data_IF_620767981821
#
_entry.id   IF_620767981821
#
_cell.length_a   1.000
_cell.length_b   1.000
_cell.length_c   1.000
_cell.angle_alpha   90.00
_cell.angle_beta   90.00
_cell.angle_gamma   90.00
#
_symmetry.space_group_name_H-M   'P 1'
#
loop_
_entity.id
_entity.type
_entity.pdbx_description
1 polymer ?
#
# COMPACT_ATOMS: atom_id res chain seq x y z
N UNK A 1 -21.18 6.34 23.46
CA UNK A 1 -19.91 7.44 22.76
C UNK A 1 -19.80 6.96 21.04
N UNK A 2 -20.05 7.24 20.01
CA UNK A 2 -20.21 6.65 18.98
C UNK A 2 -18.41 6.43 18.71
N UNK A 3 -18.10 4.83 18.36
CA UNK A 3 -17.17 4.56 18.30
C UNK A 3 -16.57 5.53 16.80
N UNK A 4 -15.27 6.36 17.10
CA UNK A 4 -14.68 6.78 15.68
C UNK A 4 -14.23 5.40 14.61
N UNK A 5 -14.94 5.55 13.73
CA UNK A 5 -14.21 4.71 12.27
C UNK A 5 -13.26 5.18 12.06
N UNK A 6 -12.26 4.22 11.83
CA UNK A 6 -11.19 4.23 11.44
C UNK A 6 -10.38 5.37 9.53
N UNK A 7 -9.91 6.19 10.01
CA UNK A 7 -9.87 6.98 8.20
C UNK A 7 -10.00 5.88 7.13
N UNK A 8 -10.50 6.58 5.82
CA UNK A 8 -10.60 5.87 4.69
C UNK A 8 -9.54 5.47 4.09
N UNK A 9 -8.77 5.07 3.36
CA UNK A 9 -7.96 4.82 2.12
C UNK A 9 -7.46 5.73 0.97
N UNK A 10 -8.11 6.71 1.19
CA UNK A 10 -8.28 7.88 0.64
C UNK A 10 -7.47 8.76 1.20
N UNK A 11 -8.35 9.06 2.55
CA UNK A 11 -7.75 10.34 3.59
C UNK A 11 -6.15 9.60 3.72
N UNK A 12 -5.69 8.61 4.33
CA UNK A 12 -4.52 7.23 4.44
C UNK A 12 -3.46 7.75 3.61
N UNK A 13 -3.70 7.75 1.78
CA UNK A 13 -3.00 8.13 0.80
C UNK A 13 -3.34 9.60 0.92
N UNK A 14 -3.67 10.44 1.28
CA UNK A 14 -3.70 11.77 1.38
C UNK A 14 -2.49 12.40 2.29
N UNK A 15 -2.81 11.52 3.14
CA UNK A 15 -1.33 11.84 4.21
C UNK A 15 -0.13 11.27 3.78
N UNK A 16 -0.66 9.92 3.46
CA UNK A 16 0.72 9.19 2.71
C UNK A 16 1.69 9.97 1.47
N UNK A 17 0.99 10.30 0.87
CA UNK A 17 1.67 11.23 -0.65
C UNK A 17 2.60 12.50 0.30
N UNK A 18 2.47 12.60 1.49
CA UNK A 18 3.80 13.67 1.97
C UNK A 18 5.69 12.55 2.02
N UNK A 19 5.02 11.40 2.19
CA UNK A 19 6.18 10.26 2.27
C UNK A 19 6.89 9.95 0.69
N UNK A 20 5.79 10.01 0.41
CA UNK A 20 6.58 9.33 -1.81
C UNK A 20 7.31 10.94 -2.10
N UNK A 21 7.28 12.27 -1.69
CA UNK A 21 7.90 12.93 -2.31
C UNK A 21 9.18 13.28 -1.78
N UNK A 22 9.11 13.00 -0.41
CA UNK A 22 10.82 12.96 0.60
C UNK A 22 11.25 12.31 0.15
N UNK A 23 12.44 11.80 -1.10
CA UNK A 23 13.13 10.46 -1.18
C UNK A 23 13.66 9.30 0.15
N UNK A 24 12.74 9.51 1.18
CA UNK A 24 13.33 8.94 2.33
C UNK A 24 12.21 8.51 3.28
N UNK A 25 10.96 8.50 2.89
CA UNK A 25 9.92 8.21 3.14
C UNK A 25 9.72 6.47 2.86
N UNK A 26 9.02 6.06 4.23
CA UNK A 26 8.66 4.13 4.20
C UNK A 26 8.32 3.55 2.65
N UNK A 27 7.28 4.31 1.77
CA UNK A 27 6.81 3.95 0.65
C UNK A 27 7.78 4.24 -0.23
N UNK A 28 8.59 4.87 -0.30
CA UNK A 28 9.72 5.08 -1.51
C UNK A 28 10.82 4.23 -1.44
N UNK A 29 11.13 4.03 -0.08
CA UNK A 29 12.27 3.26 0.55
C UNK A 29 11.71 1.54 0.01
N UNK A 30 10.50 1.13 -0.06
CA UNK A 30 10.05 -0.33 0.00
C UNK A 30 10.04 -0.31 -2.04
N UNK A 31 9.91 0.94 -2.07
CA UNK A 31 10.08 1.14 -3.71
C UNK A 31 11.67 0.71 -3.97
N UNK A 32 12.41 1.56 -3.84
CA UNK A 32 13.91 1.37 -3.98
C UNK A 32 14.10 -0.47 -3.58
N UNK A 33 13.58 -1.06 -2.23
CA UNK A 33 14.02 -2.20 -1.98
C UNK A 33 13.87 -3.57 -2.75
N UNK A 34 12.48 -2.81 -3.88
CA UNK A 34 12.19 -3.37 -4.71
C UNK A 34 12.84 -4.02 -5.58
N UNK A 35 13.88 -3.45 -5.35
CA UNK A 35 15.08 -3.62 -6.78
C UNK A 35 16.71 -3.56 -6.22
N UNK A 36 16.59 -5.06 -5.68
CA UNK A 36 18.12 -5.09 -5.40
C UNK A 36 18.91 -5.14 -5.85
N UNK A 37 18.99 -4.90 -7.33
CA UNK A 37 20.15 -5.06 -8.79
C UNK A 37 19.22 -4.62 -9.60
N UNK A 38 19.71 -4.52 -10.89
CA UNK A 38 19.32 -4.22 -11.79
C UNK A 38 18.68 -5.76 -13.00
N UNK A 39 19.11 -6.49 -12.42
CA UNK A 39 18.02 -8.07 -12.90
C UNK A 39 16.95 -9.06 -11.92
N UNK A 40 17.32 -8.01 -10.57
CA UNK A 40 16.59 -8.82 -9.79
C UNK A 40 15.68 -7.95 -9.28
N UNK A 41 14.07 -8.36 -8.63
CA UNK A 41 13.04 -7.79 -8.31
C UNK A 41 12.46 -8.79 -6.93
N UNK A 42 11.29 -8.02 -5.97
CA UNK A 42 10.93 -8.38 -5.02
C UNK A 42 9.83 -7.39 -4.63
N UNK A 43 8.92 -8.27 -3.83
CA UNK A 43 7.74 -7.35 -3.85
C UNK A 43 7.97 -6.82 -2.08
N UNK A 44 7.92 -5.73 -1.77
CA UNK A 44 8.37 -4.91 -0.51
C UNK A 44 6.77 -4.62 0.25
N UNK A 45 6.97 -3.58 1.12
CA UNK A 45 5.56 -3.77 2.00
C UNK A 45 5.56 -3.63 2.98
N UNK A 46 4.44 -3.64 3.91
CA UNK A 46 4.43 -3.63 5.60
C UNK A 46 2.87 -2.90 5.83
N UNK A 47 2.63 -2.06 6.82
CA UNK A 47 1.55 -1.88 7.73
C UNK A 47 1.54 -0.68 8.06
N UNK A 48 0.43 0.10 8.18
CA UNK A 48 -0.16 1.53 8.54
C UNK A 48 -0.93 1.53 9.65
N UNK A 49 -0.63 1.91 10.33
CA UNK A 49 -1.04 2.09 12.11
C UNK A 49 -2.17 3.32 12.75
N UNK A 50 -2.86 3.83 12.84
CA UNK A 50 -3.32 4.87 13.57
C UNK A 50 -3.52 4.50 14.64
N UNK A 51 -3.87 6.06 15.56
CA UNK A 51 -4.11 6.34 17.09
C UNK A 51 -5.28 5.55 17.72
N UNK A 52 -5.29 4.86 18.78
CA UNK A 52 -6.65 4.45 19.24
C UNK A 52 -6.95 4.71 20.36
N UNK A 53 -7.83 4.61 21.11
CA UNK A 53 -9.13 5.02 20.06
C UNK A 53 -9.06 6.61 18.66
N UNK A 54 -8.98 6.25 18.26
CA UNK A 54 -9.32 7.63 16.51
C UNK A 54 -9.66 8.37 17.51
N UNK A 55 -9.45 9.56 17.78
CA UNK A 55 -9.37 10.83 19.32
C UNK A 55 -9.85 12.05 18.58
N UNK A 56 -8.96 12.18 17.28
CA UNK A 56 -9.95 13.40 16.44
C UNK A 56 -10.23 13.00 15.20
N UNK A 57 -10.51 14.05 14.07
CA UNK A 57 -10.15 14.21 12.72
C UNK A 57 -8.97 14.58 12.31
N UNK A 58 -8.46 14.31 13.32
CA UNK A 58 -7.15 14.44 13.19
C UNK A 58 -6.15 12.85 13.76
N UNK A 59 -5.45 12.03 12.98
CA UNK A 59 -4.68 10.61 13.75
C UNK A 59 -3.33 11.02 13.33
N UNK A 60 -2.80 10.20 14.35
CA UNK A 60 -1.38 10.06 13.41
C UNK A 60 -1.09 8.36 12.80
N UNK A 61 -0.56 8.81 11.87
CA UNK A 61 0.18 7.20 11.29
C UNK A 61 1.47 6.90 11.32
N UNK A 62 1.25 5.66 12.15
CA UNK A 62 2.70 4.83 11.98
C UNK A 62 2.79 4.01 10.42
N UNK A 63 3.79 4.37 9.81
CA UNK A 63 4.59 3.40 8.52
C UNK A 63 5.33 2.28 9.35
N UNK A 64 5.11 1.11 9.25
CA UNK A 64 6.29 0.09 9.42
C UNK A 64 6.56 -0.77 7.76
N UNK A 65 7.57 -1.06 7.85
CA UNK A 65 7.85 -2.79 7.07
C UNK A 65 7.87 -3.98 7.22
N UNK A 66 7.24 -4.72 6.62
CA UNK A 66 7.17 -5.99 6.70
C UNK A 66 8.57 -6.63 6.05
N UNK A 67 8.73 -7.96 6.97
CA UNK A 67 10.23 -8.32 6.10
C UNK A 67 9.99 -8.79 4.75
N UNK A 68 11.21 -8.78 3.88
CA UNK A 68 12.13 -8.01 2.83
C UNK A 68 10.52 -9.54 1.86
N UNK A 69 9.92 -9.58 0.66
CA UNK A 69 9.21 -10.67 0.34
C UNK A 69 10.52 -11.49 -0.84
N UNK A 70 10.15 -12.51 -1.25
CA UNK A 70 11.13 -13.37 -2.12
C UNK A 70 11.45 -12.84 -3.65
N UNK A 71 12.54 -12.66 -3.72
CA UNK A 71 13.55 -12.46 -4.76
C UNK A 71 13.26 -13.11 -6.18
N UNK A 72 12.72 -12.38 -7.12
CA UNK A 72 13.18 -12.98 -8.37
C UNK A 72 13.87 -12.49 -9.62
N UNK A 73 13.73 -13.12 -10.85
CA UNK A 73 14.13 -12.23 -12.15
C UNK A 73 12.96 -11.37 -12.97
N UNK A 74 13.46 -10.24 -12.98
CA UNK A 74 12.87 -9.02 -13.53
C UNK A 74 12.55 -9.39 -14.98
N UNK A 75 13.78 -10.25 -15.84
CA UNK A 75 13.24 -10.56 -17.25
C UNK A 75 12.78 -11.48 -17.80
N UNK A 76 12.37 -12.73 -16.78
CA UNK A 76 11.50 -13.89 -17.28
C UNK A 76 10.68 -13.66 -16.81
N UNK A 77 9.33 -14.23 -17.60
CA UNK A 77 8.34 -14.58 -17.29
C UNK A 77 8.17 -15.89 -16.21
N UNK A 78 6.98 -15.61 -14.71
CA UNK A 78 7.30 -16.64 -13.89
C UNK A 78 6.11 -16.20 -13.12
N UNK A 79 6.66 -16.85 -11.71
CA UNK A 79 5.43 -16.21 -10.31
C UNK A 79 6.22 -14.86 -10.02
N UNK A 80 5.22 -13.76 -10.19
CA UNK A 80 5.20 -12.55 -9.33
C UNK A 80 5.87 -12.90 -8.05
N UNK A 81 6.67 -11.53 -7.87
CA UNK A 81 7.43 -11.79 -6.65
C UNK A 81 6.24 -11.70 -5.21
N UNK A 82 6.30 -12.44 -4.22
CA UNK A 82 5.28 -12.19 -3.28
C UNK A 82 6.00 -11.65 -1.92
N UNK A 83 5.22 -10.83 -1.12
CA UNK A 83 5.68 -10.10 0.37
C UNK A 83 4.40 -11.40 1.49
N UNK A 84 5.23 -11.86 2.50
CA UNK A 84 4.19 -12.41 3.62
C UNK A 84 3.73 -11.12 4.81
N UNK A 85 2.56 -10.49 4.41
CA UNK A 85 2.01 -9.76 5.35
C UNK A 85 1.02 -10.39 6.67
N UNK A 86 1.16 -11.78 6.55
CA UNK A 86 0.01 -12.19 7.37
C UNK A 86 -0.20 -11.75 8.83
N UNK A 87 1.40 -11.46 9.20
CA UNK A 87 1.45 -10.71 10.34
C UNK A 87 2.01 -8.91 10.53
N UNK A 88 1.66 -8.53 10.80
CA UNK A 88 1.27 -6.72 11.28
C UNK A 88 2.33 -6.62 12.13
N UNK A 89 2.61 -7.41 13.17
CA UNK A 89 3.53 -7.23 13.95
C UNK A 89 4.09 -5.95 14.89
N UNK A 90 3.02 -5.58 15.05
CA UNK A 90 3.51 -4.24 16.10
C UNK A 90 3.30 -4.39 17.52
N UNK A 91 4.30 -3.77 18.46
CA UNK A 91 4.34 -3.81 19.96
C UNK A 91 3.77 -2.55 20.32
N UNK A 92 3.47 -1.35 19.49
CA UNK A 92 3.22 0.02 20.18
C UNK A 92 1.77 -0.58 20.69
N UNK A 93 1.41 0.59 22.18
CA UNK A 93 0.76 0.68 22.53
C UNK A 93 -0.64 2.06 21.98
N UNK A 94 -1.49 1.79 22.19
CA UNK A 94 -2.79 2.61 21.76
C UNK A 94 -2.62 2.81 20.09
N UNK A 95 -2.78 1.77 19.44
CA UNK A 95 -3.03 1.88 18.07
C UNK A 95 -3.58 0.65 17.52
N UNK A 96 -4.29 1.05 15.98
CA UNK A 96 -5.04 0.38 15.94
C UNK A 96 -4.31 0.17 14.35
N UNK A 97 -4.45 -1.04 13.48
CA UNK A 97 -4.04 -1.34 12.30
C UNK A 97 -5.00 -0.98 11.15
N UNK A 98 -4.58 0.03 10.07
CA UNK A 98 -5.43 0.93 9.58
C UNK A 98 -5.59 -0.04 7.60
N UNK A 99 -4.13 -0.19 7.48
CA UNK A 99 -4.50 -0.53 6.16
C UNK A 99 -2.79 -1.76 6.10
N UNK A 100 -2.94 -2.12 5.15
CA UNK A 100 -1.54 -2.51 4.50
C UNK A 100 -1.04 -2.27 3.49
N UNK A 101 0.11 -2.25 2.94
CA UNK A 101 0.54 -2.06 1.46
C UNK A 101 1.61 -2.63 0.89
N UNK A 102 2.19 -2.91 -0.32
CA UNK A 102 2.90 -3.88 -0.90
C UNK A 102 3.08 -2.97 -2.30
N UNK A 103 4.23 -3.42 -2.75
CA UNK A 103 4.85 -2.92 -3.87
C UNK A 103 4.67 -3.53 -5.40
N UNK A 104 3.99 -3.23 -6.64
CA UNK A 104 4.37 -4.39 -7.37
C UNK A 104 5.56 -3.92 -8.79
N UNK A 105 6.80 -4.53 -8.65
CA UNK A 105 8.13 -3.61 -8.86
C UNK A 105 8.18 -4.51 -10.67
N UNK A 106 7.32 -5.63 -11.49
CA UNK A 106 7.29 -5.98 -12.35
C UNK A 106 6.19 -4.76 -13.42
N UNK A 107 7.07 -4.92 -14.58
CA UNK A 107 6.11 -3.70 -15.29
C UNK A 107 5.18 -4.83 -16.61
N UNK A 108 4.27 -4.78 -17.05
CA UNK A 108 3.08 -5.11 -17.71
C UNK A 108 4.31 -5.47 -19.17
N UNK A 109 5.29 -5.10 -19.80
CA UNK A 109 6.01 -5.50 -20.84
C UNK A 109 6.69 -6.51 -20.44
N UNK A 110 6.94 -7.38 -19.33
CA UNK A 110 7.57 -8.37 -19.02
C UNK A 110 6.83 -9.56 -18.48
N UNK A 111 5.00 -9.14 -18.47
CA UNK A 111 4.14 -10.09 -17.67
C UNK A 111 3.63 -9.87 -16.37
N UNK A 112 4.54 -8.70 -15.66
CA UNK A 112 3.87 -8.11 -14.77
C UNK A 112 2.28 -7.38 -14.52
N UNK A 113 1.92 -7.67 -13.43
CA UNK A 113 0.40 -6.85 -13.65
C UNK A 113 0.69 -5.68 -12.31
N UNK A 114 0.84 -4.10 -12.94
CA UNK A 114 1.11 -3.14 -12.16
C UNK A 114 -0.06 -3.02 -11.06
N UNK A 115 -1.44 -3.56 -11.16
CA UNK A 115 -2.64 -3.45 -10.81
C UNK A 115 -2.85 -4.53 -9.37
N UNK A 116 -3.57 -4.11 -8.16
CA UNK A 116 -3.90 -5.23 -7.41
C UNK A 116 -4.21 -6.16 -7.97
N UNK A 117 -3.82 -7.84 -7.41
CA UNK A 117 -4.22 -8.96 -8.12
C UNK A 117 -5.39 -9.15 -7.34
N UNK A 118 -5.79 -10.38 -8.27
CA UNK A 118 -7.00 -10.92 -7.26
C UNK A 118 -7.31 -11.36 -6.48
N UNK A 119 -5.63 -12.07 -5.78
CA UNK A 119 -5.55 -12.58 -4.36
C UNK A 119 -5.50 -11.59 -3.27
N UNK A 120 -4.94 -10.26 -3.95
CA UNK A 120 -5.07 -9.07 -3.32
C UNK A 120 -6.27 -8.29 -2.87
N UNK A 121 -7.09 -8.18 -3.68
CA UNK A 121 -8.48 -8.22 -3.18
C UNK A 121 -9.47 -9.35 -2.73
N UNK A 122 -9.01 -10.35 -2.80
CA UNK A 122 -9.92 -11.47 -2.05
C UNK A 122 -9.59 -11.42 -0.40
N UNK A 123 -7.46 -11.51 -0.26
CA UNK A 123 -7.47 -11.49 0.95
C UNK A 123 -7.49 -9.71 1.78
N UNK A 124 -7.20 -8.60 0.72
CA UNK A 124 -8.44 -7.62 1.49
C UNK A 124 -9.55 -7.66 2.34
N UNK A 125 -10.84 -8.04 1.39
CA UNK A 125 -12.17 -8.11 1.81
C UNK A 125 -12.49 -9.25 3.03
N UNK A 126 -11.37 -9.97 2.65
CA UNK A 126 -11.35 -11.50 3.52
C UNK A 126 -11.01 -11.21 5.10
N UNK A 127 -10.00 -9.87 5.12
CA UNK A 127 -9.82 -9.37 6.17
C UNK A 127 -10.13 -8.38 6.66
N UNK A 128 -11.18 -7.47 6.22
CA UNK A 128 -12.02 -6.69 6.34
C UNK A 128 -10.83 -5.11 6.82
N UNK A 129 -10.04 -5.35 5.59
CA UNK A 129 -8.90 -3.85 5.34
C UNK A 129 -8.90 -3.86 4.29
N UNK A 130 -8.95 -2.17 4.16
CA UNK A 130 -7.56 -1.78 2.67
C UNK A 130 -6.44 -2.01 2.59
N UNK A 131 -6.19 -2.23 1.56
CA UNK A 131 -4.83 -2.41 1.07
C UNK A 131 -4.32 -1.45 0.06
N UNK A 132 -2.92 -0.90 -0.11
CA UNK A 132 -2.33 -0.23 -1.26
C UNK A 132 -1.32 -0.22 -2.05
N UNK A 133 -1.39 -0.60 -3.23
CA UNK A 133 -0.19 -0.99 -3.82
C UNK A 133 0.32 0.40 -4.45
N UNK A 134 1.89 0.17 -4.72
CA UNK A 134 2.41 1.14 -5.20
C UNK A 134 3.33 0.10 -6.18
N UNK A 135 3.12 1.00 -7.64
CA UNK A 135 3.85 -0.02 -8.70
C UNK A 135 4.04 0.98 -9.77
N UNK A 136 4.82 0.33 -10.99
CA UNK A 136 5.59 1.85 -12.06
C UNK A 136 4.07 2.37 -12.12
N UNK A 137 3.12 1.90 -12.60
CA UNK A 137 2.46 2.72 -13.11
C UNK A 137 1.39 3.73 -12.32
N UNK A 138 1.95 3.52 -10.76
CA UNK A 138 1.22 4.81 -9.83
C UNK A 138 0.60 3.87 -8.46
N UNK A 139 -0.03 4.65 -7.36
CA UNK A 139 -0.19 3.59 -6.19
C UNK A 139 -2.04 3.29 -6.86
N UNK A 140 -2.17 2.24 -6.29
CA UNK A 140 -3.73 1.73 -6.27
C UNK A 140 -4.08 1.25 -4.98
N UNK A 141 -5.62 2.05 -4.46
CA UNK A 141 -5.92 1.22 -3.57
C UNK A 141 -7.24 0.32 -3.82
N UNK A 142 -7.10 -0.66 -3.14
CA UNK A 142 -7.97 -1.63 -3.25
C UNK A 142 -8.18 -2.23 -1.50
N UNK A 143 -9.60 -3.28 -1.76
CA UNK A 143 -10.70 -3.79 -0.78
C UNK A 143 -11.57 -2.93 0.05
N UNK A 144 -12.02 -3.13 1.43
CA UNK A 144 -12.69 -2.16 1.72
C UNK A 144 -12.71 -1.05 1.57
N UNK A 145 -13.07 0.04 1.95
CA UNK A 145 -12.99 1.61 1.57
C UNK A 145 -12.05 2.16 3.01
N UNK A 146 -12.45 1.21 4.18
CA UNK A 146 -11.98 1.69 5.49
C UNK A 146 -11.77 0.52 6.48
N UNK A 147 -10.80 0.32 7.01
CA UNK A 147 -10.87 -1.03 8.21
C UNK A 147 -12.60 -1.46 8.81
N UNK A 148 -12.78 -2.46 8.66
CA UNK A 148 -14.93 -2.66 8.89
C UNK A 148 -15.03 -3.04 10.48
N UNK A 149 -13.59 -3.15 11.50
CA UNK A 149 -14.44 -3.36 12.85
C UNK A 149 -12.86 -3.48 13.51
N UNK A 150 -12.83 -2.50 15.01
CA UNK A 150 -11.91 -2.54 16.21
C UNK A 150 -11.87 -3.39 16.58
N UNK A 151 -12.38 -4.67 16.69
CA UNK A 151 -12.32 -5.78 18.02
C UNK A 151 -10.92 -6.22 18.11
N UNK A 152 -10.41 -6.24 17.09
CA UNK A 152 -8.80 -6.79 17.39
C UNK A 152 -7.54 -5.43 16.59
N UNK A 153 -7.57 -4.53 17.26
CA UNK A 153 -6.89 -3.63 17.21
C UNK A 153 -5.23 -3.85 16.34
N UNK A 154 -4.85 -4.80 16.84
CA UNK A 154 -3.50 -5.08 16.44
C UNK A 154 -3.04 -5.95 15.42
N UNK A 155 -4.34 -6.58 15.13
CA UNK A 155 -4.49 -7.85 14.11
C UNK A 155 -5.13 -7.40 13.10
N UNK A 156 -5.90 -8.05 12.04
CA UNK A 156 -6.53 -8.08 11.35
C UNK A 156 -7.64 -8.30 11.92
N UNK A 157 -8.94 -7.74 11.31
CA UNK A 157 -10.50 -7.95 12.26
C UNK A 157 -10.75 -9.39 11.72
N UNK A 158 -11.42 -10.05 12.68
CA UNK A 158 -12.17 -11.25 11.98
C UNK A 158 -13.14 -11.14 10.49
N UNK A 159 -12.63 -12.47 9.66
CA UNK A 159 -13.18 -12.14 8.39
C UNK A 159 -14.48 -11.84 8.56
N UNK A 160 -15.21 -10.77 8.08
CA UNK A 160 -16.84 -10.62 8.25
C UNK A 160 -16.93 -11.42 6.92
N UNK A 161 -18.14 -12.43 7.35
CA UNK A 161 -18.81 -13.22 6.65
C UNK A 161 -18.97 -12.56 5.57
N UNK A 162 -18.57 -13.19 4.20
CA UNK A 162 -19.05 -11.89 2.72
C UNK A 162 -20.88 -11.93 2.66
N UNK A 163 -21.33 -11.18 3.09
CA UNK A 163 -22.65 -10.85 2.85
C UNK A 163 -23.01 -12.01 1.88
N UNK A 164 -24.12 -12.77 2.16
CA UNK A 164 -24.09 -14.30 1.05
C UNK A 164 -24.65 -13.67 -0.47
N UNK A 165 -23.64 -13.36 -1.01
CA UNK A 165 -24.08 -12.64 -2.22
C UNK A 165 -25.08 -13.87 -3.24
N UNK A 166 -26.75 -13.49 -2.85
CA UNK A 166 -27.12 -14.40 -4.28
C UNK A 166 -26.23 -14.51 -5.42
N UNK A 167 -26.55 -15.60 -6.00
CA UNK A 167 -26.03 -16.11 -6.98
C UNK A 167 -26.75 -15.55 -8.00
N UNK A 168 -26.29 -14.25 -8.39
CA UNK A 168 -26.89 -13.00 -9.77
C UNK A 168 -26.40 -13.59 -10.69
N UNK A 169 -26.81 -13.74 -11.46
CA UNK A 169 -26.35 -14.01 -12.91
C UNK A 169 -25.87 -13.33 -13.54
N UNK A 170 -24.30 -13.85 -13.66
CA UNK A 170 -23.39 -13.31 -14.60
C UNK A 170 -23.45 -12.28 -15.56
N UNK A 171 -23.60 -11.36 -14.51
CA UNK A 171 -23.07 -9.90 -15.00
C UNK A 171 -21.58 -9.80 -14.49
N UNK A 172 -20.42 -9.24 -15.63
CA UNK A 172 -19.07 -9.00 -15.50
C UNK A 172 -19.52 -8.05 -14.41
N UNK A 173 -19.16 -7.60 -13.18
CA UNK A 173 -18.64 -7.00 -11.84
C UNK A 173 -17.19 -6.88 -12.20
N UNK A 174 -16.57 -6.22 -12.60
CA UNK A 174 -15.52 -5.58 -12.39
C UNK A 174 -16.17 -4.46 -11.44
N UNK A 175 -15.67 -4.77 -9.89
CA UNK A 175 -15.02 -3.18 -9.30
C UNK A 175 -14.01 -2.50 -10.10
N UNK A 176 -14.51 -1.15 -10.24
CA UNK A 176 -13.12 -0.16 -10.58
C UNK A 176 -12.45 -0.23 -9.45
N UNK A 177 -10.64 -0.33 -9.70
CA UNK A 177 -9.85 -0.15 -8.99
C UNK A 177 -9.97 1.05 -8.77
N UNK A 178 -10.36 2.25 -7.49
CA UNK A 178 -9.78 3.96 -7.34
C UNK A 178 -8.32 3.55 -8.02
N UNK A 179 -8.45 4.04 -9.07
CA UNK A 179 -7.24 4.79 -9.91
C UNK A 179 -6.93 6.20 -9.69
N UNK A 180 -6.14 6.75 -8.25
CA UNK A 180 -5.92 7.80 -8.12
C UNK A 180 -4.97 7.90 -9.10
N UNK A 181 -5.21 8.63 -10.31
CA UNK A 181 -3.93 8.53 -11.43
C UNK A 181 -3.56 10.28 -10.34
N UNK A 182 -2.13 9.42 -9.88
CA UNK A 182 -1.60 9.98 -9.55
C UNK A 182 0.02 10.00 -10.76
N UNK A 183 0.42 10.68 -12.00
CA UNK A 183 1.69 10.57 -12.48
C UNK A 183 2.62 10.61 -11.69
N UNK A 184 3.60 10.28 -11.02
CA UNK A 184 4.93 10.65 -10.73
C UNK A 184 5.79 11.35 -12.17
N UNK A 185 5.99 12.18 -11.34
CA UNK A 185 6.94 12.39 -12.35
C UNK A 185 7.67 11.70 -12.81
N UNK A 186 7.99 10.47 -13.88
CA UNK A 186 8.90 9.80 -14.70
C UNK A 186 10.27 11.06 -14.39
N UNK A 187 11.06 10.49 -13.76
CA UNK A 187 12.60 11.34 -13.73
C UNK A 187 12.30 12.38 -12.67
N UNK A 188 13.18 11.16 -10.91
CA UNK A 188 14.76 11.73 -11.18
C UNK A 188 15.57 10.68 -10.89
N UNK A 189 15.37 9.73 -11.66
CA UNK A 189 16.53 8.81 -11.99
C UNK A 189 17.63 9.30 -12.50
N UNK A 190 18.65 10.21 -11.75
CA UNK A 190 19.60 10.81 -11.89
C UNK A 190 20.37 9.31 -12.52
N UNK A 191 20.70 9.27 -13.66
CA UNK A 191 21.62 7.96 -14.45
C UNK A 191 22.74 9.02 -13.87
N UNK A 192 22.92 8.04 -12.74
CA UNK A 192 24.32 8.42 -12.38
C UNK A 192 25.13 7.48 -12.99
N UNK A 193 26.05 7.75 -13.79
CA UNK A 193 27.24 7.26 -14.77
C UNK A 193 27.94 6.85 -14.09
N UNK A 194 27.95 6.07 -13.14
CA UNK A 194 29.17 5.80 -11.55
C UNK A 194 29.37 4.13 -12.53
N UNK A 195 30.91 4.10 -12.27
CA UNK A 195 31.75 2.76 -12.30
C UNK A 195 30.75 1.86 -11.29
N UNK A 196 30.77 0.87 -11.64
CA UNK A 196 30.64 -0.32 -10.55
C UNK A 196 30.98 -0.48 -9.63
N UNK A 197 31.35 -0.19 -8.26
CA UNK A 197 32.07 -0.69 -7.14
C UNK A 197 30.75 -2.29 -6.98
N UNK A 198 31.26 -2.88 -6.95
CA UNK A 198 30.72 -4.07 -6.32
C UNK A 198 30.78 -3.87 -4.80
N UNK A 199 29.63 -3.27 -4.12
CA UNK A 199 29.70 -3.47 -2.80
C UNK A 199 28.84 -4.96 -2.38
N UNK A 200 29.86 -5.98 -2.15
CA UNK A 200 29.24 -6.75 -0.92
C UNK A 200 27.88 -6.41 -0.29
N UNK A 201 26.94 -6.93 -0.06
CA UNK A 201 26.06 -7.04 1.10
C UNK A 201 25.84 -7.44 2.18
N UNK A 202 25.72 -6.20 2.91
CA UNK A 202 26.19 -6.23 3.84
C UNK A 202 25.10 -6.40 4.77
N UNK A 203 24.37 -7.09 5.90
CA UNK A 203 23.22 -7.49 6.42
C UNK A 203 23.06 -5.86 6.92
N UNK A 204 21.94 -5.12 6.22
CA UNK A 204 21.72 -3.87 7.44
C UNK A 204 20.97 -3.96 8.44
N UNK A 205 21.31 -3.82 9.86
CA UNK A 205 21.00 -3.62 11.00
C UNK A 205 20.52 -2.59 11.17
N UNK A 206 20.65 -1.10 10.65
CA UNK A 206 19.72 0.10 10.47
C UNK A 206 17.83 -0.34 9.86
N UNK A 207 17.50 -0.79 10.82
CA UNK A 207 15.86 -0.78 10.78
C UNK A 207 16.04 0.76 11.17
N UNK A 208 15.49 1.83 9.97
CA UNK A 208 15.11 2.99 10.37
C UNK A 208 13.65 3.36 11.65
N UNK A 209 13.59 3.77 12.32
CA UNK A 209 12.39 3.87 13.18
C UNK A 209 11.00 3.91 12.33
N UNK A 210 9.84 3.21 12.51
CA UNK A 210 8.71 3.70 11.88
C UNK A 210 8.63 5.50 11.76
N UNK A 211 8.20 5.61 10.31
CA UNK A 211 7.32 6.93 9.88
C UNK A 211 6.50 7.18 10.42
N UNK A 212 6.34 8.15 10.86
CA UNK A 212 5.18 9.10 11.43
C UNK A 212 4.66 10.07 10.70
N UNK A 213 3.81 10.13 10.40
CA UNK A 213 2.86 11.48 9.50
C UNK A 213 1.46 11.13 10.12
N UNK A 214 0.89 12.61 10.23
CA UNK A 214 -0.18 13.05 10.48
C UNK A 214 -1.12 13.19 9.31
N UNK A 215 -2.20 12.07 9.40
CA UNK A 215 -3.59 11.89 8.74
C UNK A 215 -4.27 12.88 9.17
N UNK A 216 -4.99 14.05 8.49
CA UNK A 216 -6.63 14.73 8.80
C UNK A 216 -7.56 13.91 7.93
N UNK A 217 -8.50 13.55 8.22
CA UNK A 217 -10.02 13.00 8.03
C UNK A 217 -11.30 13.45 8.48
N UNK A 218 -12.17 13.90 7.50
CA UNK A 218 -13.41 14.65 7.57
C UNK A 218 -14.94 13.28 8.02
N UNK A 219 -15.88 14.02 8.77
CA UNK A 219 -16.68 13.25 9.27
C UNK A 219 -17.66 13.47 8.22
N UNK A 220 -17.51 14.53 7.36
CA UNK A 220 -18.18 15.22 6.14
C UNK A 220 -18.03 14.42 4.94
N UNK A 221 -18.25 13.64 4.42
CA UNK A 221 -18.25 12.68 3.38
C UNK A 221 -16.96 13.41 2.43
N UNK A 222 -16.19 12.24 1.96
CA UNK A 222 -15.11 13.04 0.88
C UNK A 222 -15.92 13.58 -0.49
N UNK A 223 -15.75 14.72 -0.54
CA UNK A 223 -16.36 15.33 -2.10
C UNK A 223 -15.28 14.63 -2.57
N UNK A 224 -15.27 14.01 -4.05
CA UNK A 224 -13.77 13.89 -5.06
C UNK A 224 -14.21 15.06 -5.77
N UNK A 225 -13.03 15.22 -5.95
CA UNK A 225 -12.91 16.62 -6.87
C UNK A 225 -13.30 16.20 -8.19
N UNK A 226 -13.48 17.13 -9.23
CA UNK A 226 -14.10 16.92 -10.41
C UNK A 226 -12.68 16.06 -11.43
N UNK A 227 -13.24 15.05 -12.51
CA UNK A 227 -12.41 14.49 -12.79
C UNK A 227 -11.55 15.53 -13.62
N UNK A 228 -9.79 15.82 -13.55
CA UNK A 228 -9.59 16.65 -14.93
C UNK A 228 -9.85 16.30 -15.74
N UNK A 229 -10.38 17.37 -16.64
CA UNK A 229 -10.76 17.69 -17.86
C UNK A 229 -8.98 17.85 -18.79
N UNK A 230 -8.98 16.72 -19.59
CA UNK A 230 -7.85 16.19 -20.21
C UNK A 230 -7.97 17.37 -21.40
N UNK A 231 -7.25 18.66 -21.78
CA UNK A 231 -7.16 19.64 -22.42
C UNK A 231 -6.51 18.85 -24.18
N UNK A 232 -7.89 18.54 -24.75
CA UNK A 232 -7.62 18.41 -26.50
C UNK A 232 -6.40 20.11 -27.05
N UNK A 233 -5.75 19.62 -27.20
CA UNK A 233 -4.36 19.99 -28.31
C UNK A 233 -4.46 19.61 -29.16
#
# INVERSE_FOLDING_TARGET
MAQNECPSVAELLNGVKSLTRQNDGTFQTAWSDSFPDAYHCCEQGGFIYVDFPVPSTVTRAWVTRAPKGVTMNQRTTGPNAAIDLNNPGIQMNNVILAANFHTHPLSSSVGGDPQPSRADMTNAYARGMPGIVVSRDGIYSYGPERRENTSNPKGYPEPVTPPSVPRSTLAKRQPPPWVVSNQWPEGTGVAIAHAFVENEATADANASGPDVIYVEWSDEGVVYGEPLIESED
#
